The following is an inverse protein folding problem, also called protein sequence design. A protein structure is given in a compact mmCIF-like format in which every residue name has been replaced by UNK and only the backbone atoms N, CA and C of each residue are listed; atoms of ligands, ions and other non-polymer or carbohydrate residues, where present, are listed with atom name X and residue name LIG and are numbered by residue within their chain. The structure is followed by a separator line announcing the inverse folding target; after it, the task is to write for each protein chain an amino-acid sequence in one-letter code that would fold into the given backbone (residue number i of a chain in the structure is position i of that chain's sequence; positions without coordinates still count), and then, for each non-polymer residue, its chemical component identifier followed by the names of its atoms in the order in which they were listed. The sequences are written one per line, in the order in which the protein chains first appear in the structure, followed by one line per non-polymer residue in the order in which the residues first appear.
data_IF_911665269930
#
_entry.id   IF_911665269930
#
_cell.length_a   1.000
_cell.length_b   1.000
_cell.length_c   1.000
_cell.angle_alpha   90.00
_cell.angle_beta   90.00
_cell.angle_gamma   90.00
#
_symmetry.space_group_name_H-M   'P 1'
#
loop_
_entity.id
_entity.type
_entity.pdbx_description
1 polymer ?
#
# COMPACT_ATOMS: atom_id res chain seq x y z
N UNK A 1 4.83 -16.51 8.94
CA UNK A 1 5.22 -16.87 7.40
C UNK A 1 3.47 -16.39 7.05
N UNK A 2 3.95 -15.73 6.04
CA UNK A 2 3.07 -15.26 4.82
C UNK A 2 3.25 -16.19 3.67
N UNK A 3 2.02 -17.13 3.08
CA UNK A 3 1.90 -17.95 2.17
C UNK A 3 1.76 -17.02 0.39
N UNK A 4 2.65 -15.88 0.50
CA UNK A 4 2.26 -14.82 -0.39
C UNK A 4 2.58 -15.01 -1.62
N UNK A 5 1.87 -14.79 -2.79
CA UNK A 5 2.31 -15.06 -4.17
C UNK A 5 4.12 -14.81 -4.28
N UNK A 6 4.41 -15.14 -5.36
CA UNK A 6 5.83 -15.13 -5.52
C UNK A 6 5.87 -13.73 -6.00
N UNK A 7 7.13 -13.28 -7.31
CA UNK A 7 6.79 -12.26 -7.94
C UNK A 7 5.84 -11.33 -8.41
N UNK A 8 4.55 -11.96 -7.53
CA UNK A 8 3.10 -11.34 -8.34
C UNK A 8 2.02 -11.02 -7.22
N UNK A 9 1.61 -9.98 -7.41
CA UNK A 9 1.01 -8.37 -6.45
C UNK A 9 -0.45 -9.36 -6.05
N UNK A 10 -0.99 -10.48 -7.14
CA UNK A 10 -2.26 -11.19 -6.57
C UNK A 10 -3.39 -10.15 -7.85
N UNK A 11 -4.63 -10.07 -7.12
CA UNK A 11 -5.72 -9.45 -7.13
C UNK A 11 -6.59 -8.82 -6.27
N UNK A 12 -5.82 -7.54 -6.11
CA UNK A 12 -6.44 -6.85 -4.59
C UNK A 12 -7.27 -5.90 -5.00
N UNK A 13 -8.06 -6.01 -6.34
CA UNK A 13 -8.81 -4.93 -6.71
C UNK A 13 -10.66 -5.79 -6.45
N UNK A 14 -10.06 -7.62 -6.65
CA UNK A 14 -10.95 -8.53 -6.25
C UNK A 14 -11.66 -8.15 -4.50
N UNK A 15 -9.88 -8.23 -3.96
CA UNK A 15 -9.91 -8.74 -2.50
C UNK A 15 -10.72 -7.39 -1.92
N UNK A 16 -10.53 -6.22 -2.31
CA UNK A 16 -11.28 -5.18 -1.70
C UNK A 16 -12.49 -5.27 -1.83
N UNK A 17 -13.26 -5.69 -3.33
CA UNK A 17 -14.14 -6.15 -3.35
C UNK A 17 -15.44 -7.11 -2.70
N UNK A 18 -14.63 -7.90 -2.21
CA UNK A 18 -14.93 -9.16 -1.52
C UNK A 18 -15.23 -8.72 0.22
N UNK A 19 -13.85 -8.21 0.14
CA UNK A 19 -14.21 -7.71 1.66
C UNK A 19 -15.15 -6.84 2.09
N UNK A 20 -15.46 -4.87 1.26
CA UNK A 20 -16.43 -4.34 1.03
C UNK A 20 -18.33 -5.28 1.43
N UNK A 21 -18.34 -6.02 0.74
CA UNK A 21 -19.53 -6.68 0.29
C UNK A 21 -19.65 -7.42 1.60
N UNK A 22 -18.56 -8.02 2.40
CA UNK A 22 -18.99 -8.43 3.68
C UNK A 22 -19.06 -7.70 5.26
N UNK A 23 -18.50 -6.56 4.98
CA UNK A 23 -18.46 -5.37 6.11
C UNK A 23 -18.05 -4.04 5.05
N UNK A 24 -18.72 -2.85 5.71
CA UNK A 24 -18.71 -1.73 5.56
C UNK A 24 -17.16 -1.48 6.37
N UNK A 25 -16.61 -0.96 5.74
CA UNK A 25 -15.25 0.31 5.49
C UNK A 25 -15.15 1.46 5.77
N UNK A 26 -14.71 2.23 6.38
CA UNK A 26 -14.86 3.36 6.69
C UNK A 26 -13.65 3.91 6.01
N UNK A 27 -12.20 3.30 5.40
CA UNK A 27 -11.21 4.22 5.35
C UNK A 27 -10.07 2.75 4.68
N UNK A 28 -9.53 2.88 3.31
CA UNK A 28 -8.64 2.43 2.95
C UNK A 28 -7.19 3.17 2.91
N UNK A 29 -6.58 1.89 3.47
CA UNK A 29 -4.91 2.54 3.40
C UNK A 29 -3.79 1.64 2.61
N UNK A 30 -3.58 1.88 1.93
CA UNK A 30 -2.28 1.34 0.60
C UNK A 30 -1.17 1.70 0.86
N UNK A 31 0.07 0.99 0.90
CA UNK A 31 1.37 0.71 1.33
C UNK A 31 1.81 0.15 -0.15
N UNK A 32 2.68 0.99 -0.55
CA UNK A 32 3.56 0.37 -1.93
C UNK A 32 4.90 0.60 -2.15
N UNK A 33 5.52 -0.16 -2.62
CA UNK A 33 7.14 0.42 -2.88
C UNK A 33 6.99 0.99 -4.73
N UNK A 34 7.29 1.56 -4.98
CA UNK A 34 7.35 2.46 -6.15
C UNK A 34 8.75 2.80 -6.40
N UNK A 35 8.82 2.95 -7.59
CA UNK A 35 10.48 3.46 -8.46
C UNK A 35 10.32 4.83 -8.64
N UNK A 36 11.11 5.25 -7.66
CA UNK A 36 12.47 6.58 -8.00
C UNK A 36 12.20 7.37 -9.03
N UNK A 37 12.20 8.65 -9.00
CA UNK A 37 12.06 9.66 -10.37
C UNK A 37 14.21 9.95 -9.94
N UNK A 38 14.91 10.35 -11.32
CA UNK A 38 15.73 10.58 -11.08
C UNK A 38 16.56 11.19 -10.42
N UNK A 39 15.52 12.25 -9.52
CA UNK A 39 16.30 13.21 -8.44
C UNK A 39 16.04 13.19 -6.87
N UNK A 40 15.16 11.76 -6.87
CA UNK A 40 14.66 11.43 -5.48
C UNK A 40 15.75 9.81 -4.87
N UNK A 41 15.65 10.24 -3.72
CA UNK A 41 16.34 9.49 -2.63
C UNK A 41 15.77 8.51 -2.55
N UNK A 42 16.54 6.93 -2.90
CA UNK A 42 15.65 6.26 -2.29
C UNK A 42 15.18 5.95 -0.58
N UNK A 43 14.30 5.41 0.36
CA UNK A 43 13.63 5.34 0.90
C UNK A 43 12.84 6.45 1.55
N UNK A 44 12.78 7.51 0.25
CA UNK A 44 12.11 8.39 0.78
C UNK A 44 10.57 8.38 0.78
N UNK A 45 9.63 8.86 2.07
CA UNK A 45 8.44 8.30 1.75
C UNK A 45 7.47 9.27 1.56
N UNK A 46 6.56 9.15 1.06
CA UNK A 46 5.71 9.67 0.18
C UNK A 46 4.35 9.52 0.76
N UNK A 47 3.12 10.51 1.19
CA UNK A 47 1.59 10.20 1.53
C UNK A 47 1.11 10.86 -0.03
N UNK A 48 -0.37 10.62 0.25
CA UNK A 48 -1.12 10.89 -0.80
C UNK A 48 -2.51 10.25 -0.91
N UNK A 49 -3.40 10.75 -1.94
CA UNK A 49 -4.63 10.05 -1.84
C UNK A 49 -4.89 9.07 -3.19
N UNK A 50 -5.97 7.86 -3.78
CA UNK A 50 -5.69 7.24 -4.37
C UNK A 50 -4.86 6.36 -4.03
N UNK A 51 -5.29 5.08 -5.06
CA UNK A 51 -4.76 3.59 -5.19
C UNK A 51 -3.36 3.64 -5.14
N UNK A 52 -2.16 3.02 -4.57
CA UNK A 52 -0.86 2.89 -5.12
C UNK A 52 -0.92 1.71 -5.06
N UNK A 53 -0.70 1.47 -6.33
CA UNK A 53 -0.31 -0.27 -6.93
C UNK A 53 0.38 0.34 -8.10
N UNK A 54 1.84 -0.57 -7.94
CA UNK A 54 2.51 -0.81 -9.83
C UNK A 54 1.69 -0.99 -11.02
N UNK A 55 1.90 -1.43 -11.84
CA UNK A 55 1.42 -2.13 -13.17
C UNK A 55 0.65 -0.80 -14.28
N UNK A 56 0.01 -2.08 -15.19
CA UNK A 56 -1.17 -0.77 -16.42
C UNK A 56 -2.20 -0.28 -15.65
N UNK A 57 -2.30 -0.25 -14.31
CA UNK A 57 -3.48 0.78 -13.64
C UNK A 57 -5.30 -0.13 -13.74
N UNK A 58 -5.12 -1.71 -14.13
CA UNK A 58 -6.36 -2.37 -13.84
C UNK A 58 -6.73 -2.37 -12.40
N UNK A 59 -5.86 -2.61 -11.42
CA UNK A 59 -5.72 -2.92 -10.23
C UNK A 59 -6.49 -1.76 -9.76
N UNK A 60 -5.48 -0.32 -9.61
CA UNK A 60 -6.18 0.32 -9.32
C UNK A 60 -7.23 1.40 -9.64
N UNK A 61 -7.59 1.19 -11.04
CA UNK A 61 -8.66 2.01 -11.45
C UNK A 61 -9.88 1.01 -10.83
N UNK A 62 -9.65 -0.56 -10.65
CA UNK A 62 -11.04 -1.32 -9.51
C UNK A 62 -11.23 -0.82 -8.45
N UNK A 63 -9.88 -0.75 -7.39
CA UNK A 63 -10.14 -0.29 -5.97
C UNK A 63 -10.35 1.26 -6.25
N UNK A 64 -10.32 2.23 -6.71
CA UNK A 64 -10.96 3.17 -7.13
C UNK A 64 -12.39 3.55 -7.11
N UNK A 65 -12.63 2.77 -8.33
CA UNK A 65 -14.14 2.54 -8.51
C UNK A 65 -15.00 2.13 -7.65
N UNK A 66 -14.69 1.11 -6.80
CA UNK A 66 -15.07 0.57 -5.43
C UNK A 66 -15.50 1.50 -4.76
N UNK A 67 -14.03 2.13 -3.85
CA UNK A 67 -14.25 3.05 -3.10
C UNK A 67 -15.21 4.29 -3.37
N UNK A 68 -15.03 4.71 -4.75
CA UNK A 68 -15.88 5.96 -5.05
C UNK A 68 -17.15 5.61 -4.66
N UNK A 69 -17.02 3.88 -5.52
CA UNK A 69 -19.00 3.84 -5.44
C UNK A 69 -19.77 4.22 -3.74
N UNK A 70 -18.42 3.72 -2.97
CA UNK A 70 -19.08 3.40 -1.52
C UNK A 70 -18.93 4.57 -0.57
N UNK A 71 -18.02 5.54 -1.10
CA UNK A 71 -17.57 6.57 -0.67
C UNK A 71 -16.43 6.41 0.26
N UNK A 72 -15.50 5.84 -0.23
CA UNK A 72 -14.65 5.24 0.78
C UNK A 72 -13.39 6.12 0.49
N UNK A 73 -12.62 6.72 1.72
CA UNK A 73 -11.45 7.57 1.14
C UNK A 73 -10.83 6.47 1.21
N UNK A 74 -9.34 6.92 0.10
CA UNK A 74 -8.43 5.93 -0.23
C UNK A 74 -6.89 6.80 0.48
N UNK A 75 -5.64 6.50 1.16
CA UNK A 75 -5.25 7.25 1.06
C UNK A 75 -4.08 6.21 0.78
N UNK A 76 -2.52 6.83 0.49
CA UNK A 76 -1.23 6.15 0.11
C UNK A 76 -0.57 6.53 1.03
N UNK A 77 0.27 5.73 0.90
CA UNK A 77 1.88 5.73 1.69
C UNK A 77 2.90 4.90 0.46
N UNK A 78 3.96 5.93 -0.07
CA UNK A 78 4.96 5.00 -1.07
C UNK A 78 5.91 5.46 -0.57
N UNK A 79 6.38 4.08 -0.29
CA UNK A 79 8.50 4.09 -0.39
C UNK A 79 9.16 4.11 -1.18
N UNK A 80 9.57 5.29 -1.97
CA UNK A 80 10.62 4.96 -2.99
C UNK A 80 11.92 4.28 -3.06
N UNK A 81 12.12 3.26 -3.92
CA UNK A 81 13.13 2.51 -4.27
C UNK A 81 13.34 3.14 -5.50
N UNK A 82 15.04 2.50 -5.75
CA UNK A 82 15.24 2.33 -7.40
C UNK A 82 14.76 0.74 -8.06
N UNK A 83 14.99 0.77 -9.31
CA UNK A 83 14.69 -0.58 -10.10
C UNK A 83 15.81 -1.77 -9.69
N UNK A 84 16.79 -1.36 -9.16
CA UNK A 84 17.68 -2.73 -8.25
C UNK A 84 17.09 -2.81 -6.83
N UNK A 85 16.62 -2.25 -6.27
CA UNK A 85 16.37 -2.32 -4.95
C UNK A 85 14.92 -3.13 -5.09
N UNK A 86 14.42 -2.94 -6.20
CA UNK A 86 13.08 -3.65 -6.64
C UNK A 86 12.77 -5.32 -7.01
N UNK A 87 13.97 -5.56 -7.24
CA UNK A 87 14.20 -6.59 -7.44
C UNK A 87 15.34 -7.57 -7.31
N UNK A 88 16.36 -7.20 -5.85
CA UNK A 88 17.12 -7.51 -4.99
C UNK A 88 16.47 -7.42 -3.56
N UNK A 89 17.56 -8.19 -2.77
CA UNK A 89 17.54 -7.89 -1.55
C UNK A 89 16.86 -6.46 -0.81
N UNK A 90 16.21 -6.25 -0.19
CA UNK A 90 15.92 -4.92 0.51
C UNK A 90 16.65 -4.28 1.13
N UNK A 91 17.05 -3.43 0.86
CA UNK A 91 18.48 -2.40 1.88
C UNK A 91 17.88 -1.89 2.79
N UNK A 92 19.06 -1.78 3.57
CA UNK A 92 18.89 -1.32 5.06
C UNK A 92 17.89 0.08 5.33
N UNK A 93 18.29 0.80 4.80
CA UNK A 93 17.65 2.12 4.54
C UNK A 93 16.25 2.09 4.28
N UNK A 94 15.24 1.44 3.30
CA UNK A 94 14.46 0.54 2.99
C UNK A 94 13.79 0.31 4.02
N UNK A 95 14.44 -1.03 4.76
CA UNK A 95 13.66 -1.86 5.67
C UNK A 95 13.47 -0.77 7.22
N UNK A 96 14.43 0.00 7.25
CA UNK A 96 14.30 0.76 8.71
C UNK A 96 13.33 1.86 8.37
N UNK A 97 12.45 1.98 7.28
CA UNK A 97 11.29 3.03 7.27
C UNK A 97 9.95 2.16 7.35
N UNK A 98 10.52 1.16 7.72
CA UNK A 98 9.22 0.61 8.42
C UNK A 98 8.62 0.75 9.30
N UNK A 99 9.88 1.05 10.24
CA UNK A 99 8.95 2.30 11.84
C UNK A 99 8.21 3.27 11.71
N UNK A 100 8.68 4.06 10.52
CA UNK A 100 8.25 5.21 10.46
C UNK A 100 7.32 4.99 9.55
N UNK A 101 6.98 4.28 8.52
CA UNK A 101 5.89 4.05 7.65
C UNK A 101 4.36 3.40 8.85
N UNK A 102 4.98 2.58 9.88
CA UNK A 102 4.05 2.28 11.10
C UNK A 102 3.66 3.46 11.50
N UNK A 103 3.89 4.00 12.12
CA UNK A 103 3.93 5.36 12.97
C UNK A 103 3.05 6.66 11.56
N UNK A 104 2.98 6.17 10.47
CA UNK A 104 2.56 7.05 9.79
C UNK A 104 1.34 6.45 9.54
N UNK A 105 1.17 5.17 9.42
CA UNK A 105 -0.29 4.52 9.63
C UNK A 105 -0.80 4.60 10.48
N UNK A 106 -0.77 4.60 11.85
CA UNK A 106 -0.87 4.90 12.94
C UNK A 106 -1.79 6.08 13.17
N UNK A 107 -1.18 7.38 12.79
CA UNK A 107 -1.25 8.68 12.69
C UNK A 107 -2.90 8.92 11.59
N UNK A 108 -2.72 8.61 10.42
CA UNK A 108 -3.36 8.44 9.54
C UNK A 108 -4.62 7.88 9.88
N UNK A 109 -4.80 6.47 10.78
CA UNK A 109 -5.79 6.20 11.35
C UNK A 109 -6.48 6.79 12.26
N UNK A 110 -5.85 7.66 12.81
CA UNK A 110 -6.10 8.54 13.95
C UNK A 110 -6.68 10.01 14.03
N UNK A 111 -5.91 10.44 12.69
CA UNK A 111 -6.68 11.59 12.20
C UNK A 111 -8.05 11.64 11.26
N UNK A 112 -7.72 10.63 10.70
CA UNK A 112 -9.10 10.44 9.43
C UNK A 112 -10.27 8.84 10.07
N UNK A 113 -10.36 8.40 11.15
CA UNK A 113 -11.58 7.96 11.57
C UNK A 113 -11.76 8.30 12.89
N UNK A 114 -12.69 7.68 13.43
CA UNK A 114 -12.96 7.60 14.90
C UNK A 114 -13.18 5.75 15.27
N UNK A 115 -13.31 5.85 16.85
CA UNK A 115 -13.78 4.83 17.41
C UNK A 115 -15.04 3.60 16.95
N UNK A 116 -14.72 2.24 16.46
CA UNK A 116 -15.88 1.52 16.23
C UNK A 116 -15.69 1.99 13.92
N UNK A 117 -15.08 2.48 13.69
CA UNK A 117 -14.60 2.57 12.34
C UNK A 117 -13.92 1.46 11.75
N UNK A 118 -14.64 0.88 10.72
CA UNK A 118 -13.43 0.15 9.92
C UNK A 118 -12.58 0.45 9.24
N UNK A 119 -11.15 0.24 9.37
CA UNK A 119 -9.82 0.59 8.51
C UNK A 119 -9.33 -0.86 7.94
N UNK A 120 -9.55 -0.84 6.14
CA UNK A 120 -8.50 -1.81 5.42
C UNK A 120 -7.56 -1.34 5.34
N UNK A 121 -6.32 -1.72 5.59
CA UNK A 121 -4.88 -2.12 5.87
C UNK A 121 -4.06 -2.57 4.34
N UNK A 122 -3.62 -2.08 3.19
CA UNK A 122 -3.57 -2.66 1.89
C UNK A 122 -1.62 -3.03 2.11
N UNK A 123 -1.03 -3.76 1.95
CA UNK A 123 0.60 -3.68 1.42
C UNK A 123 0.50 -4.16 0.51
N UNK A 124 1.15 -3.76 -0.89
CA UNK A 124 1.56 -3.71 -2.08
C UNK A 124 2.68 -4.30 -2.20
N UNK A 125 3.11 -5.16 -2.79
CA UNK A 125 5.26 -5.27 -3.02
C UNK A 125 5.35 -6.66 -2.80
N UNK A 126 6.57 -6.49 -3.78
CA UNK A 126 6.91 -7.94 -3.59
C UNK A 126 7.93 -8.26 -2.79
N UNK A 127 7.93 -9.51 -1.63
CA UNK A 127 8.30 -9.94 -0.14
C UNK A 127 9.60 -10.91 -0.72
N UNK A 128 10.19 -11.10 -2.25
CA UNK A 128 10.88 -11.32 -2.44
C UNK A 128 12.39 -10.86 -1.72
N UNK A 129 12.38 -9.88 -1.80
CA UNK A 129 13.66 -8.94 -1.02
C UNK A 129 13.70 -8.70 0.52
N UNK A 130 12.62 -9.24 1.39
CA UNK A 130 12.53 -9.21 2.54
C UNK A 130 13.91 -10.62 2.93
N UNK A 131 14.87 -9.88 3.96
CA UNK A 131 15.16 -10.96 4.55
C UNK A 131 14.51 -11.89 5.73
N UNK A 132 14.96 -13.43 5.65
CA UNK A 132 13.99 -14.00 6.47
C UNK A 132 14.65 -13.96 7.93
#
# INVERSE_FOLDING_TARGET
KAEGPSATVGRPGDAVEEIISKQKLDTIIMIDAALKMEGEESATVAQGFGAAIGGIGTERFQIEEIATKHKIPVFAIIIKESVKEAITLMTKNIADKADDVRSQIYEMIKDNTKEGQNVLVIGVGNTLGVSQ
#
